data_IF_993324795437
#
_entry.id   IF_993324795437
#
_cell.length_a   1.000
_cell.length_b   1.000
_cell.length_c   1.000
_cell.angle_alpha   90.00
_cell.angle_beta   90.00
_cell.angle_gamma   90.00
#
_symmetry.space_group_name_H-M   'P 1'
#
loop_
_entity.id
_entity.type
_entity.pdbx_description
1 polymer ?
#
# COMPACT_ATOMS: atom_id res chain seq x y z
N UNK A 1 46.25 -38.64 -43.64
CA UNK A 1 45.72 -37.04 -43.39
C UNK A 1 44.40 -37.41 -42.72
N UNK A 2 44.66 -36.70 -41.42
CA UNK A 2 43.32 -37.60 -40.30
C UNK A 2 42.38 -36.86 -40.66
N UNK A 3 41.06 -37.24 -40.68
CA UNK A 3 40.08 -36.25 -40.60
C UNK A 3 39.23 -36.77 -39.48
N UNK A 4 38.54 -35.88 -38.70
CA UNK A 4 38.43 -35.78 -37.58
C UNK A 4 36.63 -36.05 -37.25
N UNK A 5 36.12 -36.66 -36.40
CA UNK A 5 35.07 -36.86 -36.40
C UNK A 5 33.83 -35.98 -35.29
N UNK A 6 33.39 -34.46 -35.51
CA UNK A 6 32.33 -33.61 -35.06
C UNK A 6 31.66 -34.41 -34.68
N UNK A 7 32.08 -34.68 -33.20
CA UNK A 7 31.39 -34.84 -31.42
C UNK A 7 30.24 -33.76 -31.43
N UNK A 8 28.79 -34.78 -31.60
CA UNK A 8 27.59 -33.93 -31.13
C UNK A 8 27.11 -33.95 -29.76
N UNK A 9 27.64 -32.85 -29.36
CA UNK A 9 27.39 -32.25 -28.15
C UNK A 9 25.90 -32.51 -28.15
N UNK A 10 25.16 -33.47 -27.33
CA UNK A 10 23.82 -33.25 -26.53
C UNK A 10 24.02 -32.47 -25.18
N UNK A 11 23.16 -31.32 -25.84
CA UNK A 11 22.54 -30.23 -25.37
C UNK A 11 21.57 -30.94 -24.01
N UNK A 12 22.26 -31.11 -22.75
CA UNK A 12 21.16 -31.03 -21.69
C UNK A 12 20.20 -29.82 -21.49
N UNK A 13 19.24 -29.71 -22.01
CA UNK A 13 17.90 -28.61 -21.83
C UNK A 13 18.14 -28.96 -20.29
N UNK A 14 18.57 -28.47 -19.40
CA UNK A 14 17.75 -28.31 -17.82
C UNK A 14 16.67 -28.02 -18.00
N UNK A 15 15.34 -28.23 -18.13
CA UNK A 15 14.16 -27.82 -18.19
C UNK A 15 14.17 -27.27 -16.44
N UNK A 16 14.55 -25.68 -16.22
CA UNK A 16 14.20 -24.95 -15.22
C UNK A 16 12.86 -25.28 -14.80
N UNK A 17 12.99 -25.97 -13.56
CA UNK A 17 11.42 -26.13 -12.97
C UNK A 17 11.01 -24.59 -12.91
N UNK A 18 9.98 -24.28 -13.08
CA UNK A 18 8.86 -23.27 -13.58
C UNK A 18 9.23 -22.76 -12.14
N UNK A 19 9.52 -21.59 -11.65
CA UNK A 19 9.18 -20.87 -10.51
C UNK A 19 8.13 -20.21 -10.15
N UNK A 20 6.82 -21.05 -9.08
CA UNK A 20 5.86 -20.68 -9.13
C UNK A 20 5.83 -19.16 -9.23
N UNK A 21 5.61 -18.13 -9.48
CA UNK A 21 5.68 -17.21 -9.24
C UNK A 21 4.94 -16.69 -7.90
N UNK A 22 5.67 -16.37 -6.91
CA UNK A 22 5.23 -15.81 -5.83
C UNK A 22 3.66 -14.45 -5.99
N UNK A 23 2.87 -14.86 -5.80
CA UNK A 23 1.61 -13.86 -6.25
C UNK A 23 1.96 -12.68 -5.55
N UNK A 24 2.47 -11.30 -5.92
CA UNK A 24 2.52 -10.26 -5.02
C UNK A 24 1.11 -9.35 -5.29
N UNK A 25 0.73 -9.46 -4.34
CA UNK A 25 -0.16 -8.44 -4.21
C UNK A 25 -0.29 -7.17 -3.32
N UNK A 26 -0.45 -5.88 -3.88
CA UNK A 26 -1.00 -4.70 -2.73
C UNK A 26 -2.06 -4.84 -2.37
N UNK A 27 -2.04 -3.99 -1.38
CA UNK A 27 -3.23 -3.70 -0.32
C UNK A 27 -3.03 -2.72 -0.38
N UNK A 28 -4.12 -1.20 -0.17
CA UNK A 28 -4.36 -0.34 0.22
C UNK A 28 -5.18 0.26 1.21
N UNK A 29 -5.02 0.59 2.37
CA UNK A 29 -5.76 0.72 3.80
C UNK A 29 -5.58 2.27 4.62
N UNK A 30 -6.90 2.60 3.98
CA UNK A 30 -6.19 3.87 5.08
C UNK A 30 -6.10 3.77 6.84
N UNK A 31 -5.13 4.91 7.02
CA UNK A 31 -4.95 4.52 8.37
C UNK A 31 -6.29 4.95 9.44
N UNK A 32 -6.08 4.19 10.53
CA UNK A 32 -6.86 4.22 11.26
C UNK A 32 -8.40 2.80 11.46
N UNK A 33 -8.31 2.72 9.69
CA UNK A 33 -9.11 1.53 9.26
C UNK A 33 -8.93 -0.02 9.26
N UNK A 34 -9.52 -0.98 8.74
CA UNK A 34 -8.82 -2.53 9.07
C UNK A 34 -8.12 -2.81 8.03
N UNK A 35 -7.38 -3.51 7.92
CA UNK A 35 -6.79 -4.45 6.98
C UNK A 35 -6.91 -5.85 6.67
N UNK A 36 -7.24 -6.55 6.02
CA UNK A 36 -7.38 -7.81 5.50
C UNK A 36 -6.42 -8.30 4.72
N UNK A 37 -5.51 -9.32 5.37
CA UNK A 37 -4.54 -9.86 3.88
C UNK A 37 -5.08 -11.45 4.44
N UNK A 38 -6.27 -11.79 2.77
CA UNK A 38 -6.37 -13.02 2.44
C UNK A 38 -5.75 -14.40 1.87
N UNK A 39 -5.05 -14.94 2.11
CA UNK A 39 -4.28 -16.25 0.81
C UNK A 39 -5.30 -17.02 0.99
N UNK A 40 -6.19 -16.72 -0.05
CA UNK A 40 -7.33 -17.31 -1.16
C UNK A 40 -7.16 -18.15 -1.70
N UNK A 41 -6.09 -19.37 -1.80
CA UNK A 41 -6.32 -20.88 -2.16
C UNK A 41 -6.43 -21.92 -0.91
N UNK A 42 -6.85 -21.56 0.62
CA UNK A 42 -6.75 -22.83 1.28
C UNK A 42 -8.47 -23.29 1.43
N UNK A 43 -9.51 -22.86 0.94
CA UNK A 43 -10.83 -23.58 1.12
C UNK A 43 -11.30 -24.77 0.38
N UNK A 44 -10.10 -25.19 -0.36
CA UNK A 44 -9.77 -26.44 -0.96
C UNK A 44 -9.07 -27.26 -0.61
N UNK A 45 -8.20 -27.22 0.25
CA UNK A 45 -6.65 -27.23 0.76
C UNK A 45 -7.15 -27.84 2.12
N UNK A 46 -6.45 -29.37 2.29
CA UNK A 46 -6.20 -30.07 3.83
C UNK A 46 -5.14 -29.12 4.32
N UNK A 47 -5.70 -28.02 5.11
CA UNK A 47 -4.48 -27.42 5.97
C UNK A 47 -3.92 -28.29 6.89
N UNK A 48 -2.56 -27.94 6.94
CA UNK A 48 -1.82 -28.72 7.89
C UNK A 48 -1.62 -27.01 8.82
N UNK A 49 -0.58 -26.28 8.19
CA UNK A 49 -0.54 -25.69 9.28
C UNK A 49 -0.34 -24.03 8.63
N UNK A 50 -0.92 -22.66 8.83
CA UNK A 50 -0.70 -21.59 8.12
C UNK A 50 0.83 -20.77 9.16
N UNK A 51 1.42 -19.85 8.40
CA UNK A 51 2.17 -19.23 8.96
C UNK A 51 1.94 -17.28 8.13
N UNK A 52 1.89 -16.49 9.51
CA UNK A 52 2.11 -15.13 8.90
C UNK A 52 3.38 -15.02 9.31
N UNK A 53 4.23 -14.14 8.61
CA UNK A 53 5.49 -13.37 8.72
C UNK A 53 5.54 -12.14 8.02
N UNK A 54 5.40 -10.98 8.75
CA UNK A 54 5.17 -9.70 8.75
C UNK A 54 6.76 -8.80 9.22
N UNK A 55 7.01 -7.77 8.08
CA UNK A 55 8.40 -7.04 8.05
C UNK A 55 9.56 -7.73 8.90
N UNK A 56 10.53 -7.61 7.06
CA UNK A 56 11.53 -8.66 7.19
C UNK A 56 12.81 -8.26 8.87
N UNK A 57 12.40 -7.49 9.47
CA UNK A 57 13.80 -6.52 10.44
C UNK A 57 13.26 -6.60 12.12
N UNK A 58 12.14 -7.40 12.36
CA UNK A 58 11.30 -7.61 13.46
C UNK A 58 10.34 -8.51 13.72
N UNK A 59 10.90 -10.08 13.53
CA UNK A 59 10.25 -11.11 13.05
C UNK A 59 8.99 -11.46 14.03
N UNK A 60 7.86 -10.70 13.75
CA UNK A 60 6.49 -11.01 14.06
C UNK A 60 5.59 -12.12 13.45
N UNK A 61 4.96 -12.65 13.91
CA UNK A 61 4.80 -14.17 13.69
C UNK A 61 2.93 -14.14 14.35
N UNK A 62 1.90 -14.64 12.93
CA UNK A 62 0.79 -15.38 13.74
C UNK A 62 0.82 -16.23 12.58
N UNK A 63 0.69 -17.51 13.52
CA UNK A 63 0.63 -19.22 13.27
C UNK A 63 -0.29 -20.00 13.07
N UNK A 64 -1.43 -20.92 13.13
CA UNK A 64 -2.35 -21.77 13.78
C UNK A 64 -1.38 -23.31 12.91
N UNK A 65 -1.64 -24.26 13.74
CA UNK A 65 -1.40 -25.51 13.18
C UNK A 65 -3.12 -26.29 13.59
N UNK A 66 -3.27 -26.86 12.73
CA UNK A 66 -4.97 -27.64 12.58
C UNK A 66 -4.92 -29.24 13.53
N UNK A 67 -3.86 -29.97 13.46
CA UNK A 67 -3.78 -31.12 14.39
C UNK A 67 -4.02 -30.52 15.87
N UNK A 68 -3.13 -29.72 16.33
CA UNK A 68 -3.38 -29.33 17.84
C UNK A 68 -4.21 -28.48 18.02
N UNK A 69 -5.23 -27.85 16.73
CA UNK A 69 -6.42 -26.40 16.58
C UNK A 69 -5.86 -25.25 17.94
N UNK A 70 -4.26 -24.78 17.66
CA UNK A 70 -3.76 -23.97 18.18
C UNK A 70 -3.15 -23.23 17.42
N UNK A 71 -3.23 -21.86 18.06
CA UNK A 71 -2.83 -20.38 17.29
C UNK A 71 -1.69 -20.10 17.95
N UNK A 72 -0.89 -19.49 17.72
CA UNK A 72 0.33 -18.88 18.25
C UNK A 72 0.76 -17.57 17.69
N UNK A 73 0.99 -16.38 18.74
CA UNK A 73 1.37 -15.07 17.86
C UNK A 73 2.84 -14.79 19.00
N UNK A 74 3.12 -14.34 17.95
CA UNK A 74 4.84 -14.07 19.01
C UNK A 74 5.62 -12.27 18.56
N UNK A 75 5.99 -11.85 19.00
CA UNK A 75 6.30 -9.86 19.03
C UNK A 75 5.85 -9.38 17.97
N UNK A 76 3.67 -9.45 17.88
CA UNK A 76 3.12 -9.00 17.26
C UNK A 76 2.58 -8.09 18.70
N UNK A 77 2.25 -6.79 17.65
CA UNK A 77 1.34 -5.60 18.38
C UNK A 77 -0.45 -6.66 18.73
N UNK A 78 -1.13 -6.66 19.88
CA UNK A 78 -2.37 -7.14 20.01
C UNK A 78 -3.74 -6.62 19.11
N UNK A 79 -3.06 -5.72 17.97
CA UNK A 79 -3.82 -5.18 16.95
C UNK A 79 -4.08 -6.24 16.08
N UNK A 80 -2.66 -7.29 15.35
CA UNK A 80 -2.98 -8.32 14.59
C UNK A 80 -3.45 -9.68 15.16
N UNK A 81 -4.35 -9.84 14.61
CA UNK A 81 -5.61 -11.07 14.98
C UNK A 81 -5.72 -11.81 13.93
N UNK A 82 -6.04 -12.85 13.69
CA UNK A 82 -7.38 -13.77 12.73
C UNK A 82 -8.58 -12.85 12.46
N UNK A 83 -8.99 -12.75 11.07
CA UNK A 83 -10.22 -12.04 10.66
C UNK A 83 -11.21 -13.06 11.51
N UNK A 84 -10.96 -14.63 10.50
CA UNK A 84 -12.08 -15.62 10.69
C UNK A 84 -11.28 -16.26 11.20
N UNK A 85 -12.03 -17.83 11.79
CA UNK A 85 -11.27 -19.00 12.43
C UNK A 85 -10.23 -19.90 11.29
N UNK A 86 -9.08 -19.67 11.55
CA UNK A 86 -7.81 -19.84 10.97
C UNK A 86 -8.06 -21.54 10.33
N UNK A 87 -9.04 -22.23 10.68
CA UNK A 87 -8.80 -23.86 9.57
C UNK A 87 -9.89 -23.70 8.38
N UNK A 88 -10.64 -22.48 8.43
CA UNK A 88 -11.37 -21.82 7.08
C UNK A 88 -10.83 -20.89 6.36
N UNK A 89 -10.46 -19.96 7.10
CA UNK A 89 -10.06 -18.68 6.03
C UNK A 89 -9.34 -17.93 7.42
N UNK A 90 -7.71 -18.22 7.16
CA UNK A 90 -6.48 -17.74 7.62
C UNK A 90 -6.25 -16.60 7.46
N UNK A 91 -7.06 -15.50 7.22
CA UNK A 91 -7.26 -14.12 7.09
C UNK A 91 -6.38 -13.39 8.15
N UNK A 92 -5.19 -12.75 8.00
CA UNK A 92 -4.58 -11.84 8.75
C UNK A 92 -5.70 -10.83 9.04
N UNK A 93 -6.08 -9.96 10.21
CA UNK A 93 -6.70 -8.78 10.41
C UNK A 93 -5.20 -7.87 11.26
N UNK A 94 -5.11 -6.93 10.46
CA UNK A 94 -4.45 -5.57 11.55
C UNK A 94 -5.57 -4.07 12.16
N UNK A 95 -5.85 -4.09 13.21
CA UNK A 95 -6.92 -2.96 13.88
C UNK A 95 -6.31 -2.37 14.23
N UNK A 96 -6.47 -0.59 14.67
CA UNK A 96 -6.66 -0.30 13.60
C UNK A 96 -4.89 -0.04 13.01
N UNK A 97 -5.02 0.49 11.56
CA UNK A 97 -3.45 0.25 11.08
C UNK A 97 -2.64 1.41 10.68
N UNK A 98 -1.60 1.54 11.04
CA UNK A 98 -1.01 3.01 11.65
C UNK A 98 0.27 2.60 10.45
N UNK A 99 0.85 3.90 9.91
CA UNK A 99 2.35 3.99 9.09
C UNK A 99 2.87 3.12 9.52
N UNK A 100 3.43 2.37 10.48
CA UNK A 100 4.75 1.78 11.04
C UNK A 100 4.13 0.33 10.22
N UNK A 101 2.73 -0.05 10.20
CA UNK A 101 2.15 -1.34 9.62
C UNK A 101 2.75 -1.84 7.86
N UNK A 102 3.16 -0.99 7.23
CA UNK A 102 3.09 -0.90 5.90
C UNK A 102 4.91 -1.35 5.74
N UNK A 103 4.47 -2.22 5.06
CA UNK A 103 5.35 -2.83 4.48
C UNK A 103 5.29 -4.25 3.59
N UNK A 104 6.14 -5.50 3.86
CA UNK A 104 5.48 -6.92 3.06
C UNK A 104 5.54 -7.86 4.31
N UNK A 105 4.29 -8.27 3.96
CA UNK A 105 3.27 -9.86 4.63
C UNK A 105 3.47 -11.31 3.82
N UNK A 106 4.13 -11.79 4.70
CA UNK A 106 4.23 -13.08 3.66
C UNK A 106 3.12 -13.80 4.48
N UNK A 107 2.12 -15.06 3.77
CA UNK A 107 1.21 -16.26 4.18
C UNK A 107 2.29 -17.41 3.63
N UNK A 108 2.42 -17.93 4.62
CA UNK A 108 3.09 -19.58 4.30
C UNK A 108 2.19 -20.55 4.46
N UNK A 109 1.41 -21.50 3.78
CA UNK A 109 1.02 -22.78 4.18
C UNK A 109 1.23 -23.85 3.89
N UNK A 110 1.26 -24.67 4.65
CA UNK A 110 1.42 -26.20 4.15
C UNK A 110 -0.20 -26.81 4.44
N UNK A 111 0.02 -27.68 3.36
CA UNK A 111 -1.02 -28.64 3.17
C UNK A 111 -0.58 -30.23 2.66
N UNK A 112 -1.42 -31.07 2.21
CA UNK A 112 -1.22 -32.33 1.33
C UNK A 112 -1.05 -31.91 0.74
N UNK A 113 -1.29 -30.86 -0.39
CA UNK A 113 -0.69 -30.64 -1.82
C UNK A 113 0.37 -30.19 -1.85
N UNK A 114 0.48 -29.58 -0.51
CA UNK A 114 2.37 -28.74 -0.87
C UNK A 114 2.09 -27.92 0.24
N UNK A 115 3.19 -26.55 -0.03
CA UNK A 115 3.38 -25.62 0.77
C UNK A 115 3.38 -24.73 -0.27
N UNK A 116 2.21 -23.48 -0.36
CA UNK A 116 2.22 -22.32 -0.85
C UNK A 116 2.82 -21.04 0.15
N UNK A 117 3.37 -19.66 -1.19
CA UNK A 117 3.93 -18.74 -0.56
C UNK A 117 2.99 -17.13 -1.11
N UNK A 118 2.26 -16.74 -0.44
CA UNK A 118 1.55 -15.69 -0.87
C UNK A 118 2.33 -14.22 -0.44
N UNK A 119 2.48 -13.44 -0.97
CA UNK A 119 3.14 -12.01 0.02
C UNK A 119 2.42 -10.74 -0.68
N UNK A 120 2.14 -10.14 0.53
CA UNK A 120 1.59 -8.80 0.19
C UNK A 120 2.53 -7.58 0.49
N UNK A 121 1.72 -6.44 -0.08
CA UNK A 121 2.50 -5.48 0.44
C UNK A 121 1.03 -4.65 0.55
N UNK A 122 1.03 -4.04 2.38
CA UNK A 122 0.75 -3.62 2.76
C UNK A 122 1.17 -1.79 2.78
N UNK A 123 0.01 -1.04 2.16
CA UNK A 123 0.21 0.18 2.27
C UNK A 123 -0.58 1.17 2.38
N UNK A 124 0.25 1.94 3.74
CA UNK A 124 -0.95 3.16 4.29
C UNK A 124 -1.23 4.22 3.51
N UNK A 125 -2.48 4.33 3.36
CA UNK A 125 -2.84 5.89 2.90
C UNK A 125 -3.38 6.81 4.00
N UNK A 126 -3.08 8.02 4.03
CA UNK A 126 -3.18 9.29 5.01
C UNK A 126 -3.93 10.63 4.55
N UNK A 127 -5.22 10.71 4.66
CA UNK A 127 -6.16 11.34 4.50
C UNK A 127 -5.63 13.09 4.78
N UNK A 128 -5.02 13.85 3.59
CA UNK A 128 -4.82 14.93 3.98
C UNK A 128 -6.00 16.19 4.71
N UNK A 129 -5.71 17.18 5.53
CA UNK A 129 -6.22 18.19 6.15
C UNK A 129 -6.00 19.15 5.10
N UNK A 130 -7.33 19.43 4.31
CA UNK A 130 -7.52 20.88 3.43
C UNK A 130 -7.52 21.87 3.95
N UNK A 131 -7.20 22.66 3.37
CA UNK A 131 -7.25 24.35 3.44
C UNK A 131 -6.75 25.39 2.16
N UNK A 132 -7.78 25.97 1.97
CA UNK A 132 -7.86 27.53 1.18
C UNK A 132 -8.06 29.05 2.02
N UNK A 133 -7.04 29.62 1.72
CA UNK A 133 -6.41 30.71 2.36
C UNK A 133 -5.69 32.11 1.32
N UNK A 134 -6.46 33.25 1.46
CA UNK A 134 -5.65 34.29 0.56
C UNK A 134 -4.87 35.10 1.75
N UNK A 135 -4.18 36.17 1.11
CA UNK A 135 -3.51 36.96 1.83
C UNK A 135 -3.80 38.74 1.09
N UNK A 136 -3.57 39.40 1.76
CA UNK A 136 -4.12 40.73 1.61
C UNK A 136 -3.50 41.13 -0.29
N UNK A 137 -2.33 40.53 -0.49
CA UNK A 137 -1.45 41.04 -1.76
C UNK A 137 -2.93 39.99 -2.51
N UNK A 138 -3.79 39.33 -2.54
CA UNK A 138 -4.63 38.56 -3.82
C UNK A 138 -3.66 37.46 -4.32
N UNK A 139 -2.84 36.75 -2.91
CA UNK A 139 -1.72 35.42 -3.63
C UNK A 139 -2.80 34.50 -2.87
N UNK A 140 -3.65 33.19 -3.20
CA UNK A 140 -4.23 32.35 -3.10
C UNK A 140 -3.29 31.19 -2.64
N UNK A 141 -3.55 30.39 -1.72
CA UNK A 141 -2.77 29.29 -1.05
C UNK A 141 -3.79 27.86 -0.74
N UNK A 142 -3.68 27.33 -1.46
CA UNK A 142 -4.53 25.95 -1.50
C UNK A 142 -3.22 24.69 -0.76
N UNK A 143 -3.69 24.28 0.33
CA UNK A 143 -3.01 23.48 0.81
C UNK A 143 -3.47 21.90 1.75
N UNK A 144 -2.12 21.01 1.42
CA UNK A 144 -3.25 19.66 1.22
C UNK A 144 -2.27 18.91 2.67
N UNK A 145 -2.48 18.87 3.92
CA UNK A 145 -1.13 18.91 4.95
C UNK A 145 -1.06 17.03 5.17
N UNK A 146 0.09 17.07 5.49
CA UNK A 146 0.18 15.92 5.27
C UNK A 146 -0.36 13.97 4.94
N UNK A 147 -0.38 14.70 3.71
CA UNK A 147 -1.53 13.05 2.91
C UNK A 147 -0.61 12.38 2.50
N UNK A 148 -0.46 10.91 2.69
CA UNK A 148 -0.12 10.02 1.99
C UNK A 148 -0.77 9.14 0.91
N UNK A 149 -0.26 9.31 -0.47
CA UNK A 149 0.47 9.64 -0.70
C UNK A 149 0.19 10.68 -1.03
N UNK A 150 1.47 12.32 -1.39
CA UNK A 150 1.26 13.17 -1.54
C UNK A 150 -0.02 13.45 -2.77
N UNK A 151 -0.90 14.99 -2.48
CA UNK A 151 -2.16 15.31 -2.96
C UNK A 151 -1.53 15.68 -4.12
N UNK A 152 -2.48 15.92 -5.38
CA UNK A 152 -2.51 16.43 -6.29
C UNK A 152 -3.29 18.03 -6.09
N UNK A 153 -3.06 18.69 -6.47
CA UNK A 153 -3.66 20.27 -6.44
C UNK A 153 -3.83 20.86 -7.52
N UNK A 154 -4.54 21.31 -8.39
CA UNK A 154 -5.12 22.42 -9.37
C UNK A 154 -5.69 23.34 -9.22
N UNK A 155 -6.26 23.96 -10.09
CA UNK A 155 -7.19 25.84 -10.29
C UNK A 155 -8.36 25.39 -11.00
N UNK A 156 -9.15 26.06 -10.30
CA UNK A 156 -10.31 26.32 -11.47
C UNK A 156 -10.82 28.05 -11.52
N UNK A 157 -10.46 28.91 -12.59
CA UNK A 157 -10.13 28.78 -14.02
C UNK A 157 -8.66 27.97 -13.50
N UNK A 158 -8.31 27.03 -14.93
CA UNK A 158 -6.67 27.08 -15.02
C UNK A 158 -5.72 28.25 -14.96
N UNK A 159 -4.81 28.00 -13.99
CA UNK A 159 -3.91 29.02 -14.64
C UNK A 159 -2.55 28.60 -14.50
N UNK A 160 -1.37 28.85 -15.45
CA UNK A 160 -0.41 28.37 -15.83
C UNK A 160 0.72 29.14 -14.64
N UNK A 161 0.22 30.15 -13.84
CA UNK A 161 0.64 30.96 -13.11
C UNK A 161 0.85 30.38 -11.44
N UNK A 162 0.42 29.05 -11.44
CA UNK A 162 0.30 28.18 -9.92
C UNK A 162 2.06 28.04 -9.71
N UNK A 163 2.10 27.77 -8.93
CA UNK A 163 3.54 27.30 -8.04
C UNK A 163 3.12 26.31 -7.14
N UNK A 164 4.00 24.42 -7.12
CA UNK A 164 3.50 23.77 -6.41
C UNK A 164 5.00 23.42 -5.63
N UNK A 165 4.34 23.13 -4.09
CA UNK A 165 5.32 23.16 -3.11
C UNK A 165 5.64 21.48 -2.81
N UNK A 166 5.99 21.01 -2.60
CA UNK A 166 6.25 19.71 -1.25
C UNK A 166 7.04 19.72 -0.24
N UNK A 167 6.12 19.48 0.52
CA UNK A 167 7.30 19.20 2.37
C UNK A 167 6.91 17.57 2.33
N UNK A 168 8.27 17.13 2.59
CA UNK A 168 8.24 15.57 2.89
C UNK A 168 8.07 15.73 4.73
N UNK A 169 7.92 14.52 5.04
CA UNK A 169 8.11 14.89 7.10
C UNK A 169 8.33 13.39 6.93
N UNK A 170 9.08 12.85 8.21
CA UNK A 170 9.99 11.72 8.46
C UNK A 170 8.90 10.87 8.55
N UNK A 171 7.56 11.14 8.88
CA UNK A 171 6.69 9.98 9.00
C UNK A 171 6.18 8.84 7.23
N UNK A 172 6.82 9.34 6.72
CA UNK A 172 6.25 9.49 4.94
C UNK A 172 5.44 10.27 4.49
N UNK A 173 4.16 10.72 5.53
CA UNK A 173 3.27 11.74 4.62
C UNK A 173 4.04 12.82 4.14
N UNK A 174 3.14 13.32 3.32
CA UNK A 174 3.61 14.98 2.58
C UNK A 174 2.66 16.11 2.52
N UNK A 175 2.49 17.09 2.85
CA UNK A 175 1.89 18.27 2.83
C UNK A 175 2.66 18.97 1.19
N UNK A 176 1.20 18.97 0.32
CA UNK A 176 1.28 19.81 -0.55
C UNK A 176 0.54 21.31 -0.66
N UNK A 177 1.39 22.21 -1.47
CA UNK A 177 1.07 23.45 -1.35
C UNK A 177 0.92 23.75 -3.05
N UNK A 178 0.40 24.67 -3.10
CA UNK A 178 -0.18 25.55 -4.86
C UNK A 178 -0.36 26.80 -4.31
N UNK A 179 0.61 27.78 -4.73
CA UNK A 179 0.08 28.90 -4.68
C UNK A 179 -0.47 29.80 -6.30
N UNK A 180 -1.21 30.83 -5.97
CA UNK A 180 -1.74 31.46 -7.01
C UNK A 180 -2.15 32.79 -7.11
N UNK A 181 -1.09 33.74 -7.65
CA UNK A 181 -1.69 34.94 -8.29
C UNK A 181 -3.24 35.07 -8.54
N UNK A 182 -3.91 36.03 -7.47
CA UNK A 182 -5.46 36.04 -8.16
C UNK A 182 -5.19 37.77 -8.60
N UNK A 183 -4.52 38.46 -8.51
CA UNK A 183 -4.31 40.04 -8.60
C UNK A 183 -4.92 40.43 -10.15
N UNK A 184 -6.15 41.19 -10.72
CA UNK A 184 -6.37 41.43 -11.37
C UNK A 184 -7.13 40.55 -12.23
N UNK A 185 -7.21 39.30 -11.69
CA UNK A 185 -7.92 38.53 -12.65
C UNK A 185 -9.15 38.93 -12.86
N UNK A 186 -10.30 38.58 -14.01
CA UNK A 186 -11.29 38.58 -14.38
C UNK A 186 -12.59 37.82 -13.49
N UNK A 187 -11.98 36.93 -13.04
CA UNK A 187 -13.01 36.11 -12.21
C UNK A 187 -12.35 36.44 -10.50
N UNK A 188 -14.17 36.61 -10.16
CA UNK A 188 -14.35 37.14 -8.47
C UNK A 188 -13.80 35.39 -7.86
N UNK A 189 -13.82 34.56 -8.48
CA UNK A 189 -13.63 33.37 -7.39
C UNK A 189 -12.54 32.37 -8.38
N UNK A 190 -11.86 31.34 -7.00
CA UNK A 190 -10.92 30.68 -7.53
C UNK A 190 -11.57 29.70 -6.50
N UNK A 191 -11.45 28.00 -7.56
CA UNK A 191 -11.67 26.80 -6.56
C UNK A 191 -10.27 26.31 -6.66
N UNK A 192 -9.84 25.65 -5.85
CA UNK A 192 -9.03 24.75 -5.96
C UNK A 192 -9.47 23.07 -5.59
N UNK A 193 -9.22 22.54 -6.59
CA UNK A 193 -9.62 20.98 -6.47
C UNK A 193 -7.95 20.22 -6.36
N UNK A 194 -8.36 19.38 -5.56
CA UNK A 194 -7.64 18.60 -4.22
C UNK A 194 -7.69 16.98 -4.93
N UNK A 195 -6.70 16.40 -5.61
CA UNK A 195 -6.76 14.57 -6.00
C UNK A 195 -6.29 14.10 -4.58
N UNK A 196 -6.33 13.18 -3.93
CA UNK A 196 -5.41 12.46 -3.21
C UNK A 196 -6.81 10.83 -3.29
N UNK A 197 -5.84 9.52 -3.09
CA UNK A 197 -6.87 8.69 -3.22
C UNK A 197 -8.11 8.32 -2.14
N UNK A 198 -7.91 8.99 -1.07
CA UNK A 198 -8.79 9.02 -0.03
C UNK A 198 -9.67 10.13 0.14
N UNK A 199 -9.53 11.46 -0.63
CA UNK A 199 -10.23 12.91 -0.67
C UNK A 199 -10.11 13.11 -2.13
N UNK A 200 -11.13 13.41 -2.92
CA UNK A 200 -11.40 13.96 -3.90
C UNK A 200 -12.53 15.10 -4.10
N UNK A 201 -11.58 16.41 -3.63
CA UNK A 201 -12.73 17.95 -3.23
C UNK A 201 -12.16 19.06 -4.31
N UNK A 202 -13.38 19.79 -4.03
CA UNK A 202 -12.89 21.13 -4.03
C UNK A 202 -13.32 21.82 -3.16
N UNK A 203 -12.23 23.37 -2.97
CA UNK A 203 -12.45 24.48 -2.17
C UNK A 203 -12.81 25.55 -2.84
N UNK A 204 -13.88 26.23 -2.76
CA UNK A 204 -13.91 27.41 -3.87
C UNK A 204 -13.27 28.63 -2.45
N UNK A 205 -13.24 29.63 -2.95
CA UNK A 205 -12.91 30.79 -2.12
C UNK A 205 -13.22 32.47 -2.93
N UNK A 206 -13.82 33.33 -2.65
CA UNK A 206 -14.04 34.41 -2.63
C UNK A 206 -12.83 35.53 -2.86
N UNK A 207 -12.43 36.16 -3.74
CA UNK A 207 -11.76 37.25 -3.68
C UNK A 207 -12.21 38.62 -4.25
N UNK A 208 -12.92 39.05 -4.37
CA UNK A 208 -13.94 39.93 -4.71
C UNK A 208 -13.63 41.14 -3.14
#
# INVERSE_FOLDING_TARGET
MTQTWAVQAAGLFLMIHLIGGSAYRRVNVEAGHEAVLNCSSISKLSLLMVTWKMKSSTSCFLAYRRDLNESRMLNCSERVMWKYSPDHDPALRIYPVDLNDEGNYTCEVVSSEGNFYFVFSLNVIVPPTLSLTSDKNGVAVCQATAGKPAAKISWIPASNHSVEKYVHHLNGTVTSFSYISWVNSTHPNVTCLVTHPAVNQTLPLDLS
#
